data_IF_388628012432
#
_entry.id   IF_388628012432
#
_cell.length_a   1.000
_cell.length_b   1.000
_cell.length_c   1.000
_cell.angle_alpha   90.00
_cell.angle_beta   90.00
_cell.angle_gamma   90.00
#
_symmetry.space_group_name_H-M   'P 1'
#
loop_
_entity.id
_entity.type
_entity.pdbx_description
1 polymer ?
#
# COMPACT_ATOMS: atom_id res chain seq x y z
N UNK A 1 -3.04 9.26 -17.30
CA UNK A 1 -1.75 8.31 -18.11
C UNK A 1 -2.92 6.94 -18.54
N UNK A 2 -2.37 6.39 -19.62
CA UNK A 2 -3.29 5.29 -19.53
C UNK A 2 -2.26 4.43 -19.14
N UNK A 3 -2.59 3.15 -18.39
CA UNK A 3 -1.96 1.94 -18.25
C UNK A 3 -1.71 1.53 -19.43
N UNK A 4 -0.03 0.77 -19.62
CA UNK A 4 0.30 -0.11 -20.66
C UNK A 4 -0.35 -1.54 -20.32
N UNK A 5 -0.54 -1.76 -21.68
CA UNK A 5 -0.90 -3.35 -21.65
C UNK A 5 -0.86 -4.09 -20.81
N UNK A 6 0.14 -4.10 -19.90
CA UNK A 6 0.59 -4.52 -18.67
C UNK A 6 0.29 -4.39 -17.75
N UNK A 7 -0.79 -3.79 -17.45
CA UNK A 7 -1.25 -3.24 -15.96
C UNK A 7 -1.06 -2.45 -15.22
N UNK A 8 -0.69 -2.55 -13.60
CA UNK A 8 -0.06 -2.24 -12.34
C UNK A 8 -0.21 -3.59 -11.83
N UNK A 9 1.65 -3.68 -11.57
CA UNK A 9 1.56 -4.38 -10.69
C UNK A 9 1.95 -4.41 -9.26
N UNK A 10 1.94 -4.67 -8.07
CA UNK A 10 2.48 -4.95 -7.25
C UNK A 10 2.66 -6.11 -5.88
N UNK A 11 2.46 -5.93 -4.67
CA UNK A 11 2.80 -7.07 -3.91
C UNK A 11 3.31 -6.97 -2.56
N UNK A 12 3.64 -7.79 -1.57
CA UNK A 12 4.13 -7.56 -0.46
C UNK A 12 6.05 -7.17 -0.49
N UNK A 13 6.02 -6.43 0.73
CA UNK A 13 7.74 -5.89 1.12
C UNK A 13 8.40 -7.42 1.09
N UNK A 14 8.44 -8.63 1.02
CA UNK A 14 9.12 -10.05 0.69
C UNK A 14 9.06 -11.04 -0.47
N UNK A 15 8.27 -10.54 -1.08
CA UNK A 15 7.46 -11.18 -2.76
C UNK A 15 7.09 -12.01 -2.50
N UNK A 16 6.96 -12.64 -1.20
CA UNK A 16 6.11 -13.85 -1.46
C UNK A 16 3.83 -13.72 -2.14
N UNK A 17 3.65 -12.42 -1.71
CA UNK A 17 2.33 -12.32 -2.38
C UNK A 17 2.80 -11.32 -3.34
N UNK A 18 2.12 -11.63 -4.67
CA UNK A 18 2.10 -10.70 -5.81
C UNK A 18 0.73 -10.29 -6.30
N UNK A 19 0.69 -9.19 -6.80
CA UNK A 19 -0.68 -9.42 -7.44
C UNK A 19 -0.60 -7.97 -9.06
N UNK A 20 -1.87 -8.00 -9.66
CA UNK A 20 -1.62 -7.34 -11.10
C UNK A 20 -3.14 -6.41 -11.03
N UNK A 21 -3.26 -5.60 -11.15
CA UNK A 21 -4.56 -4.52 -11.82
C UNK A 21 -4.53 -4.99 -12.99
N UNK A 22 -5.90 -5.33 -13.76
CA UNK A 22 -6.05 -5.16 -14.50
C UNK A 22 -6.66 -3.64 -15.67
N UNK A 23 -6.70 -2.56 -14.60
CA UNK A 23 -7.72 -1.96 -14.82
C UNK A 23 -6.70 -0.46 -13.74
N UNK A 24 -7.11 0.89 -14.12
CA UNK A 24 -6.59 1.77 -13.47
C UNK A 24 -7.41 1.94 -12.23
N UNK A 25 -6.97 2.46 -10.95
CA UNK A 25 -7.42 2.61 -9.50
C UNK A 25 -8.53 3.58 -9.59
N UNK A 26 -9.67 3.46 -8.88
CA UNK A 26 -10.42 4.80 -9.25
C UNK A 26 -11.00 4.83 -7.65
N UNK A 27 -11.67 6.06 -7.10
CA UNK A 27 -11.48 6.68 -5.95
C UNK A 27 -10.38 6.43 -4.81
N UNK A 28 -9.00 6.98 -5.67
CA UNK A 28 -8.22 6.84 -4.60
C UNK A 28 -7.69 7.77 -3.69
N UNK A 29 -7.35 7.39 -2.25
CA UNK A 29 -7.97 8.72 -1.14
C UNK A 29 -6.85 8.13 -0.70
N UNK A 30 -6.25 9.32 0.58
CA UNK A 30 -5.92 8.73 1.78
C UNK A 30 -6.85 8.60 3.07
N UNK A 31 -6.97 7.77 3.68
CA UNK A 31 -7.70 7.18 4.89
C UNK A 31 -7.28 7.82 5.99
N UNK A 32 -7.49 8.71 6.73
CA UNK A 32 -7.30 8.99 8.37
C UNK A 32 -7.48 8.55 9.62
N UNK A 33 -8.50 7.39 9.12
CA UNK A 33 -9.14 6.48 10.43
C UNK A 33 -8.14 5.52 11.55
N UNK A 34 -8.86 5.60 12.63
CA UNK A 34 -7.65 5.45 13.16
C UNK A 34 -7.60 3.52 13.28
N UNK A 35 -8.38 2.87 12.40
CA UNK A 35 -8.30 1.47 11.77
C UNK A 35 -7.17 1.74 10.65
N UNK A 36 -7.35 2.25 9.88
CA UNK A 36 -6.38 2.76 8.87
C UNK A 36 -4.60 3.33 9.30
N UNK A 37 -5.07 4.16 10.09
CA UNK A 37 -3.54 3.98 11.22
C UNK A 37 -2.62 2.73 11.75
N UNK A 38 -3.52 2.13 12.62
CA UNK A 38 -3.70 0.75 13.34
C UNK A 38 -3.20 -0.09 12.09
N UNK A 39 -3.55 -0.32 10.82
CA UNK A 39 -3.16 -1.05 10.15
C UNK A 39 -2.06 -0.92 9.46
N UNK A 40 -1.51 0.40 9.32
CA UNK A 40 -0.99 0.77 8.56
C UNK A 40 0.25 1.15 8.95
N UNK A 41 0.53 1.34 10.13
CA UNK A 41 1.61 1.66 11.65
C UNK A 41 1.68 3.26 11.28
N UNK A 42 0.95 3.83 10.35
CA UNK A 42 1.56 5.46 9.75
C UNK A 42 0.49 6.17 10.40
N UNK A 43 0.55 7.30 10.01
CA UNK A 43 -0.21 8.63 10.13
C UNK A 43 -1.90 8.12 9.21
N UNK A 44 -1.91 7.78 8.07
CA UNK A 44 -2.33 7.11 7.68
C UNK A 44 -2.51 6.03 6.37
N UNK A 45 -3.73 5.55 5.76
CA UNK A 45 -3.55 4.51 4.59
C UNK A 45 -3.53 5.09 3.37
N UNK A 46 -2.70 4.88 2.17
CA UNK A 46 -3.62 5.57 1.11
C UNK A 46 -4.13 4.06 0.19
N UNK A 47 -5.28 4.00 -0.54
CA UNK A 47 -5.64 3.32 -1.64
C UNK A 47 -6.46 3.99 -2.68
N UNK A 48 -6.54 3.10 -3.59
CA UNK A 48 -7.11 2.75 -4.36
C UNK A 48 -7.63 1.38 -5.13
N UNK A 49 -9.18 1.82 -5.95
CA UNK A 49 -10.01 0.77 -5.81
C UNK A 49 -10.12 -0.26 -7.23
N UNK A 50 -10.59 -0.95 -7.39
CA UNK A 50 -10.36 -1.74 -8.66
C UNK A 50 -11.58 -2.84 -8.84
N UNK A 51 -12.50 -3.29 -9.67
CA UNK A 51 -13.54 -4.39 -9.64
C UNK A 51 -12.56 -5.56 -8.80
N UNK A 52 -13.50 -6.63 -8.33
CA UNK A 52 -12.61 -7.74 -8.27
C UNK A 52 -12.13 -8.90 -9.27
N UNK A 53 -12.84 -8.27 -10.17
CA UNK A 53 -12.67 -9.55 -11.74
C UNK A 53 -11.16 -8.82 -12.84
N UNK A 54 -10.56 -7.83 -11.92
CA UNK A 54 -9.66 -6.80 -12.28
C UNK A 54 -8.69 -7.27 -11.46
N UNK A 55 -8.56 -8.01 -9.96
CA UNK A 55 -7.71 -8.05 -9.20
C UNK A 55 -7.02 -9.82 -9.56
N UNK A 56 -5.64 -9.29 -9.88
CA UNK A 56 -5.47 -11.06 -10.00
C UNK A 56 -4.23 -11.13 -8.84
N UNK A 57 -4.55 -12.28 -7.93
CA UNK A 57 -3.33 -12.32 -7.31
C UNK A 57 -2.07 -13.66 -7.79
N UNK A 58 -0.94 -12.96 -8.18
CA UNK A 58 -0.25 -13.65 -9.45
C UNK A 58 0.76 -15.04 -8.91
N UNK A 59 0.60 -14.65 -7.65
CA UNK A 59 1.56 -15.60 -6.28
C UNK A 59 1.39 -15.53 -5.48
N UNK A 60 1.61 -16.35 -4.26
CA UNK A 60 1.10 -16.72 -2.93
C UNK A 60 -0.48 -16.41 -2.74
N UNK A 61 -0.26 -16.24 -1.21
CA UNK A 61 -1.49 -16.17 -1.19
C UNK A 61 -1.72 -15.10 0.07
N UNK A 62 -3.28 -14.30 0.31
CA UNK A 62 -3.34 -12.93 0.79
C UNK A 62 -4.14 -13.51 2.19
N UNK A 63 -3.53 -13.10 3.43
CA UNK A 63 -3.99 -13.35 4.70
C UNK A 63 -5.18 -12.39 5.32
N UNK A 64 -6.34 -12.60 5.63
CA UNK A 64 -7.22 -11.76 5.76
C UNK A 64 -7.45 -11.48 7.30
N UNK A 65 -8.21 -10.01 7.60
CA UNK A 65 -8.29 -9.72 8.74
C UNK A 65 -9.55 -9.37 9.31
N UNK A 66 -10.71 -9.54 9.57
CA UNK A 66 -12.15 -8.60 9.48
C UNK A 66 -11.98 -7.76 10.36
N UNK A 67 -11.85 -6.41 9.74
CA UNK A 67 -10.99 -5.87 10.83
C UNK A 67 -12.80 -4.28 11.33
N UNK A 68 -13.64 -5.35 10.56
CA UNK A 68 -14.98 -4.85 11.22
C UNK A 68 -16.12 -5.60 10.93
N UNK A 69 -17.30 -5.80 11.45
CA UNK A 69 -18.09 -6.48 10.62
C UNK A 69 -19.18 -6.37 9.23
N UNK A 70 -18.15 -4.91 8.86
CA UNK A 70 -18.57 -4.96 7.20
C UNK A 70 -17.52 -5.19 6.08
N UNK A 71 -15.91 -5.39 6.90
CA UNK A 71 -14.33 -5.24 5.88
C UNK A 71 -14.09 -5.83 6.49
N UNK A 72 -12.83 -6.35 5.84
CA UNK A 72 -11.88 -7.24 5.85
C UNK A 72 -10.07 -6.50 5.60
N UNK A 73 -9.54 -6.68 5.98
CA UNK A 73 -8.06 -6.67 5.03
C UNK A 73 -7.30 -7.63 4.84
N UNK A 74 -6.34 -7.36 3.91
CA UNK A 74 -5.55 -8.30 3.04
C UNK A 74 -4.19 -7.56 3.81
N UNK A 75 -3.22 -8.73 3.70
CA UNK A 75 -2.01 -8.66 4.06
C UNK A 75 -1.12 -9.90 3.70
N UNK A 76 0.00 -10.04 4.35
CA UNK A 76 1.26 -10.98 3.97
C UNK A 76 1.51 -11.28 4.70
N UNK A 77 0.80 -12.33 5.10
CA UNK A 77 0.92 -13.13 6.45
C UNK A 77 3.02 -13.79 6.91
N UNK A 78 3.66 -13.40 6.00
CA UNK A 78 5.16 -13.56 6.32
C UNK A 78 5.60 -11.80 6.81
N UNK A 79 5.68 -10.79 6.03
CA UNK A 79 6.15 -10.08 6.40
C UNK A 79 5.41 -8.73 7.02
N UNK A 80 3.87 -9.09 7.11
CA UNK A 80 2.91 -8.11 7.47
C UNK A 80 2.47 -6.99 6.48
N UNK A 81 3.15 -6.52 5.50
CA UNK A 81 2.95 -5.82 4.04
C UNK A 81 1.15 -6.08 4.07
N UNK A 82 0.55 -4.19 4.00
CA UNK A 82 -0.78 -4.63 4.01
C UNK A 82 -1.51 -4.34 2.62
N UNK A 83 -1.59 -4.96 2.03
CA UNK A 83 -2.28 -4.99 0.74
C UNK A 83 -3.74 -4.64 0.44
N UNK A 84 -4.78 -5.53 1.15
CA UNK A 84 -5.77 -4.95 0.48
C UNK A 84 -7.15 -4.48 1.23
N UNK A 85 -7.92 -3.96 1.31
CA UNK A 85 -9.38 -3.69 1.82
C UNK A 85 -10.34 -4.16 1.24
N UNK A 86 -11.07 -4.84 1.67
CA UNK A 86 -12.54 -5.14 1.18
C UNK A 86 -13.83 -5.11 1.46
N UNK A 87 -14.98 -4.05 1.35
CA UNK A 87 -16.39 -4.61 2.12
C UNK A 87 -17.07 -5.89 1.72
N UNK A 88 -17.41 -6.22 2.82
CA UNK A 88 -18.16 -7.80 2.81
C UNK A 88 -19.43 -7.58 1.70
N UNK A 89 -19.36 -8.32 0.74
CA UNK A 89 -20.16 -8.26 -0.21
C UNK A 89 -20.25 -7.43 -1.66
N UNK A 90 -18.94 -6.82 -1.12
CA UNK A 90 -18.12 -5.61 -2.44
C UNK A 90 -17.63 -6.87 -3.78
N UNK A 91 -18.06 -5.79 -4.90
CA UNK A 91 -17.89 -6.47 -5.68
C UNK A 91 -16.31 -5.52 -6.57
N UNK A 92 -16.00 -4.87 -5.35
CA UNK A 92 -14.37 -4.09 -5.43
C UNK A 92 -13.65 -4.17 -4.21
N UNK A 93 -12.65 -4.51 -4.77
CA UNK A 93 -11.39 -4.44 -3.77
C UNK A 93 -10.31 -2.96 -3.72
N UNK A 94 -9.96 -2.73 -2.45
CA UNK A 94 -8.76 -1.63 -2.79
C UNK A 94 -7.58 -1.73 -2.32
N UNK A 95 -6.19 -1.81 -3.51
CA UNK A 95 -4.93 -2.27 -2.58
C UNK A 95 -4.39 -1.14 -2.10
N UNK A 96 -3.40 -0.85 -1.50
CA UNK A 96 -2.88 -0.21 -0.43
C UNK A 96 -1.72 0.59 -1.81
N UNK A 97 -1.28 1.92 -1.85
CA UNK A 97 -0.76 2.14 -2.98
C UNK A 97 0.92 2.05 -2.85
N UNK A 98 1.15 2.45 -1.46
CA UNK A 98 2.40 1.41 -0.82
C UNK A 98 3.54 0.39 -1.02
N UNK A 99 1.97 -0.75 -1.42
CA UNK A 99 2.67 -2.06 -2.12
C UNK A 99 2.39 -2.00 -3.91
N UNK A 100 1.90 -1.15 -4.53
CA UNK A 100 2.25 -1.05 -5.91
C UNK A 100 3.81 -1.03 -6.27
N UNK A 101 4.05 -1.62 -7.50
CA UNK A 101 6.10 -1.66 -7.85
C UNK A 101 6.22 0.00 -8.30
N UNK A 102 5.23 0.75 -8.59
CA UNK A 102 5.59 2.04 -8.70
C UNK A 102 4.31 2.79 -8.10
N UNK A 103 4.62 3.11 -6.77
CA UNK A 103 3.52 3.81 -5.86
C UNK A 103 3.10 5.00 -6.09
N UNK A 104 3.81 6.07 -6.78
CA UNK A 104 3.39 7.05 -7.67
C UNK A 104 2.78 7.11 -9.07
N UNK A 105 2.44 6.26 -9.50
CA UNK A 105 1.45 5.54 -10.70
C UNK A 105 -0.16 6.00 -10.59
N UNK A 106 -0.18 6.13 -9.97
CA UNK A 106 -1.76 6.70 -9.30
C UNK A 106 -1.57 7.84 -7.90
N UNK A 107 -2.37 9.02 -8.16
CA UNK A 107 -2.57 10.02 -7.01
C UNK A 107 -4.15 10.02 -6.26
N UNK A 108 -3.39 10.43 -4.52
CA UNK A 108 -4.93 10.41 -3.91
C UNK A 108 -5.49 12.10 -4.23
N UNK A 109 -7.26 11.68 -4.63
CA UNK A 109 -7.96 12.88 -4.72
C UNK A 109 -8.57 13.31 -3.46
N UNK A 110 -8.82 12.62 -2.72
CA UNK A 110 -9.52 12.86 -1.78
C UNK A 110 -8.71 12.64 -0.54
N UNK A 111 -9.22 12.70 0.53
CA UNK A 111 -8.53 12.57 2.38
C UNK A 111 -10.48 11.94 2.96
N UNK A 112 -10.36 10.82 3.28
CA UNK A 112 -11.46 10.06 4.03
C UNK A 112 -10.80 10.25 5.70
N UNK A 113 -11.72 10.26 6.72
CA UNK A 113 -11.74 10.43 8.03
C UNK A 113 -11.05 11.87 8.43
N UNK A 114 -11.16 12.80 7.71
CA UNK A 114 -10.24 13.54 8.31
C UNK A 114 -10.50 14.30 9.64
N UNK A 115 -11.50 13.74 10.17
CA UNK A 115 -11.63 14.26 11.69
C UNK A 115 -10.56 13.54 12.77
N UNK A 116 -9.70 12.94 12.07
CA UNK A 116 -8.91 11.45 12.83
C UNK A 116 -7.64 11.51 12.29
N UNK A 117 -7.22 13.05 11.07
CA UNK A 117 -6.09 12.97 11.11
C UNK A 117 -5.17 13.66 12.39
N UNK A 118 -3.76 12.72 11.76
CA UNK A 118 -2.90 13.52 13.22
C UNK A 118 -2.35 14.60 12.86
N UNK A 119 -2.08 15.57 13.77
CA UNK A 119 -1.86 17.48 13.99
C UNK A 119 -0.38 17.50 13.47
N UNK A 120 0.34 16.55 13.64
CA UNK A 120 1.53 16.81 12.99
C UNK A 120 1.48 16.81 11.68
N UNK A 121 1.14 16.17 11.23
CA UNK A 121 0.84 15.72 9.47
C UNK A 121 1.42 16.79 8.52
N UNK A 122 0.16 18.34 8.68
CA UNK A 122 0.48 18.98 8.08
C UNK A 122 1.77 19.82 8.24
N UNK A 123 2.67 19.76 9.23
CA UNK A 123 3.96 20.12 9.35
C UNK A 123 5.10 19.47 8.71
N UNK A 124 4.81 18.08 8.54
CA UNK A 124 5.84 17.11 8.26
C UNK A 124 6.47 16.96 6.61
N UNK A 125 6.44 18.04 5.78
CA UNK A 125 6.74 18.29 4.98
C UNK A 125 7.56 19.25 5.05
N UNK A 126 7.65 20.19 5.78
CA UNK A 126 8.71 21.11 6.38
C UNK A 126 9.81 20.79 6.77
N UNK A 127 9.75 19.48 7.49
CA UNK A 127 11.08 18.66 8.16
C UNK A 127 12.00 18.58 7.71
N UNK A 128 13.60 18.73 8.70
CA UNK A 128 14.65 18.63 7.55
C UNK A 128 14.52 17.04 7.00
N UNK A 129 15.13 17.50 5.52
CA UNK A 129 14.73 15.95 5.08
C UNK A 129 16.95 15.77 4.73
N UNK A 130 16.65 14.11 4.95
CA UNK A 130 17.45 13.65 5.21
C UNK A 130 17.88 12.58 4.45
N UNK A 131 18.63 12.12 3.45
CA UNK A 131 19.19 11.13 2.69
C UNK A 131 19.19 9.78 3.71
N UNK A 132 19.48 8.72 2.99
CA UNK A 132 19.38 7.11 4.02
C UNK A 132 20.72 7.05 4.49
N UNK A 133 21.66 7.87 3.20
CA UNK A 133 23.37 8.01 3.39
C UNK A 133 24.10 8.64 4.48
N UNK A 134 23.03 9.58 4.63
CA UNK A 134 23.46 11.19 5.65
C UNK A 134 22.96 10.62 6.83
N UNK A 135 21.89 9.50 6.96
CA UNK A 135 20.98 9.35 8.40
C UNK A 135 22.25 7.83 8.98
N UNK A 136 22.75 6.82 7.57
CA UNK A 136 23.48 5.33 8.09
C UNK A 136 24.84 5.64 7.80
N UNK A 137 25.76 5.50 8.30
CA UNK A 137 27.61 5.35 8.14
C UNK A 137 27.41 4.59 6.65
N UNK A 138 28.49 5.24 5.42
CA UNK A 138 28.66 3.89 4.72
C UNK A 138 29.26 2.57 4.83
N UNK A 139 29.86 2.40 6.09
CA UNK A 139 30.14 0.84 6.50
C UNK A 139 28.92 0.39 6.93
N UNK A 140 27.96 0.85 7.75
CA UNK A 140 26.20 0.29 8.53
C UNK A 140 25.28 -0.50 6.63
N UNK A 141 25.44 0.68 5.38
CA UNK A 141 25.02 0.51 4.39
C UNK A 141 25.17 -0.91 4.18
N UNK A 142 26.76 -1.03 3.68
CA UNK A 142 27.80 -1.59 2.90
C UNK A 142 27.40 -2.71 3.45
N UNK A 143 26.48 -3.11 5.06
CA UNK A 143 26.56 -4.14 5.86
C UNK A 143 25.31 -4.92 5.77
N UNK A 144 23.89 -3.66 5.16
CA UNK A 144 22.68 -3.95 5.29
C UNK A 144 22.27 -5.47 4.34
N UNK A 145 21.74 -6.49 4.23
CA UNK A 145 20.85 -7.56 3.28
C UNK A 145 19.73 -6.57 3.28
N UNK A 146 19.11 -5.92 2.36
CA UNK A 146 18.09 -5.96 2.02
C UNK A 146 17.23 -7.00 1.17
N UNK A 147 16.17 -7.43 2.14
CA UNK A 147 15.05 -8.33 2.25
C UNK A 147 13.34 -7.60 0.97
N UNK A 148 13.95 -6.76 0.76
CA UNK A 148 12.88 -6.36 -0.36
C UNK A 148 13.00 -7.10 -1.45
N UNK A 149 11.49 -7.73 -1.65
CA UNK A 149 11.53 -7.64 -3.42
C UNK A 149 11.72 -6.53 -4.48
N UNK A 150 12.12 -6.76 -5.09
CA UNK A 150 12.57 -5.48 -6.73
C UNK A 150 11.15 -5.29 -7.05
N UNK A 151 11.26 -4.02 -6.97
CA UNK A 151 9.45 -3.63 -7.43
C UNK A 151 9.43 -3.71 -9.09
N UNK A 152 9.74 -5.04 -9.55
CA UNK A 152 9.59 -5.95 -10.72
C UNK A 152 8.76 -6.94 -10.85
N UNK A 153 7.59 -7.44 -12.01
CA UNK A 153 7.65 -8.47 -11.92
C UNK A 153 9.12 -9.52 -12.19
N UNK A 154 9.44 -10.56 -11.60
CA UNK A 154 10.46 -11.67 -11.74
C UNK A 154 10.48 -12.31 -13.18
#
# INVERSE_FOLDING_TARGET
>A
MAIDAAGLAGGCQCGAVRYRLNAEPTGVNICHCRMCQKASGGPFMAFGGVRLSQFVVTSGTIATFSSSDIAERGFCARCGTPLTFQGFGSDRVSVTLGSLDDPGATEPQTQLGAESKVRWLDGSLNLPELSIEQWLTKKRIAAVQNHQHPDHEA
#
